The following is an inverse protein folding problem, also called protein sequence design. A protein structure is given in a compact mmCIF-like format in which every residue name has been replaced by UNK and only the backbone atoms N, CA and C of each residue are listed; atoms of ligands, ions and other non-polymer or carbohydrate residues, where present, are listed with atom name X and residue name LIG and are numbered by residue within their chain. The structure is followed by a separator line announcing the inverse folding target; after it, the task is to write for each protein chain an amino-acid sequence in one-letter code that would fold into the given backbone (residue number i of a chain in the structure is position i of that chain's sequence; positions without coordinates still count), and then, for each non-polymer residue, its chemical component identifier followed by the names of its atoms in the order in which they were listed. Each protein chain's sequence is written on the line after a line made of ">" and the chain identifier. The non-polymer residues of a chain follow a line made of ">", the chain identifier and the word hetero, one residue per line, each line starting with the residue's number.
data_IF_573936532289
#
_entry.id   IF_573936532289
#
_cell.length_a   1.000
_cell.length_b   1.000
_cell.length_c   1.000
_cell.angle_alpha   90.00
_cell.angle_beta   90.00
_cell.angle_gamma   90.00
#
_symmetry.space_group_name_H-M   'P 1'
#
loop_
_entity.id
_entity.type
_entity.pdbx_description
1 polymer ?
#
# COMPACT_ATOMS: atom_id res chain seq x y z
N UNK A 1 26.95 -6.99 -31.80
CA UNK A 1 26.01 -6.05 -31.10
C UNK A 1 25.72 -5.74 -29.77
N UNK A 2 27.04 -4.87 -28.57
CA UNK A 2 27.18 -5.73 -27.26
C UNK A 2 26.10 -4.28 -26.91
N UNK A 3 25.27 -4.90 -26.01
CA UNK A 3 24.11 -4.04 -25.50
C UNK A 3 25.10 -4.03 -23.83
N UNK A 4 25.44 -2.68 -23.55
CA UNK A 4 26.03 -1.59 -21.96
C UNK A 4 25.05 -1.66 -21.04
N UNK A 5 25.24 -2.96 -20.83
CA UNK A 5 23.94 -3.63 -19.36
C UNK A 5 24.25 -2.21 -18.44
N UNK A 6 25.25 -1.48 -18.20
CA UNK A 6 25.25 -0.11 -17.15
C UNK A 6 24.50 1.01 -17.79
N UNK A 7 24.06 0.64 -19.21
CA UNK A 7 23.21 1.90 -19.39
C UNK A 7 21.92 1.77 -19.16
N UNK A 8 21.62 0.80 -19.48
CA UNK A 8 20.25 -0.39 -19.05
C UNK A 8 20.06 -0.08 -17.26
N UNK A 9 20.79 -0.13 -16.17
CA UNK A 9 20.92 0.04 -15.42
C UNK A 9 20.52 1.55 -14.29
N UNK A 10 21.40 2.30 -15.34
CA UNK A 10 20.74 3.68 -15.06
C UNK A 10 19.40 4.52 -15.61
N UNK A 11 19.05 3.56 -16.79
CA UNK A 11 17.97 3.94 -17.16
C UNK A 11 16.70 3.25 -16.42
N UNK A 12 16.87 2.08 -16.01
CA UNK A 12 16.13 1.65 -14.93
C UNK A 12 16.00 2.32 -13.96
N UNK A 13 17.28 2.65 -13.23
CA UNK A 13 16.79 3.48 -11.81
C UNK A 13 16.27 4.92 -12.27
N UNK A 14 16.54 5.20 -13.24
CA UNK A 14 15.56 6.51 -13.64
C UNK A 14 13.90 6.36 -13.90
N UNK A 15 13.98 5.27 -14.85
CA UNK A 15 12.50 5.05 -14.48
C UNK A 15 12.04 4.87 -13.07
N UNK A 16 12.40 3.78 -12.26
CA UNK A 16 12.11 3.66 -10.81
C UNK A 16 12.03 4.90 -10.09
N UNK A 17 12.98 6.22 -10.47
CA UNK A 17 12.61 7.38 -9.71
C UNK A 17 11.85 8.52 -10.13
N UNK A 18 11.50 8.17 -11.48
CA UNK A 18 10.08 8.58 -12.02
C UNK A 18 8.81 8.15 -11.72
N UNK A 19 8.80 6.98 -11.38
CA UNK A 19 7.79 6.25 -11.06
C UNK A 19 7.60 6.43 -9.63
N UNK A 20 8.52 7.08 -8.82
CA UNK A 20 8.98 7.94 -7.34
C UNK A 20 7.14 9.40 -7.31
N UNK A 21 6.56 9.24 -8.24
CA UNK A 21 5.93 11.19 -8.59
C UNK A 21 4.92 10.65 -8.76
N UNK A 22 3.84 9.61 -8.75
CA UNK A 22 2.73 10.38 -8.53
C UNK A 22 1.73 8.95 -7.64
N UNK A 23 1.13 9.21 -6.66
CA UNK A 23 0.64 8.44 -6.08
C UNK A 23 -0.65 8.10 -6.93
N UNK A 24 -1.31 6.73 -6.84
CA UNK A 24 -2.38 6.33 -7.82
C UNK A 24 -4.08 5.97 -6.95
N UNK A 25 -5.22 6.09 -7.09
CA UNK A 25 -6.35 5.70 -6.13
C UNK A 25 -5.78 4.15 -6.79
N UNK A 26 -6.63 3.51 -5.12
CA UNK A 26 -5.97 1.73 -5.10
C UNK A 26 -4.59 1.59 -5.10
N UNK A 27 -3.83 2.24 -4.94
CA UNK A 27 -2.29 1.86 -4.51
C UNK A 27 -2.20 1.79 -3.00
N UNK A 28 -1.58 0.71 -2.30
CA UNK A 28 -1.10 0.24 -0.74
C UNK A 28 -0.15 1.47 -0.74
N UNK A 29 -0.11 2.24 0.32
CA UNK A 29 0.95 2.90 1.14
C UNK A 29 0.96 2.87 2.17
N UNK A 30 2.20 3.42 2.84
CA UNK A 30 2.61 3.01 4.40
C UNK A 30 3.12 4.75 5.10
N UNK A 31 2.53 4.98 6.18
CA UNK A 31 2.77 6.28 6.59
C UNK A 31 3.04 6.19 8.13
N UNK A 32 3.52 6.86 8.84
CA UNK A 32 4.46 6.50 10.28
C UNK A 32 5.10 6.01 10.64
N UNK A 33 4.67 5.25 11.66
CA UNK A 33 4.86 4.41 12.04
C UNK A 33 4.45 2.89 11.86
N UNK A 34 4.44 2.72 10.66
CA UNK A 34 4.31 1.36 9.56
C UNK A 34 2.63 1.30 9.27
N UNK A 35 1.97 2.34 9.42
CA UNK A 35 0.55 2.14 9.05
C UNK A 35 -0.06 1.76 7.82
N UNK A 36 -0.57 1.04 7.55
CA UNK A 36 -0.56 0.57 6.00
C UNK A 36 -1.91 0.69 5.25
N UNK A 37 -2.47 1.68 4.57
CA UNK A 37 -3.69 2.48 3.66
C UNK A 37 -3.25 2.34 2.34
N UNK A 38 -4.80 2.18 1.58
CA UNK A 38 -4.74 2.59 0.10
C UNK A 38 -5.49 4.31 -0.24
N UNK A 39 -4.30 4.24 -0.90
CA UNK A 39 -5.04 5.54 -1.81
C UNK A 39 -6.24 5.77 -2.27
N UNK A 40 -6.95 6.75 -2.07
CA UNK A 40 -8.27 6.88 -2.17
C UNK A 40 -8.24 8.35 -3.20
N UNK A 41 -7.88 8.94 -2.86
CA UNK A 41 -8.03 10.26 -3.90
C UNK A 41 -6.94 11.51 -3.56
N UNK A 42 -6.57 12.71 -4.25
CA UNK A 42 -6.15 13.39 -3.80
C UNK A 42 -7.16 14.31 -3.00
N UNK A 43 -6.36 15.37 -1.57
CA UNK A 43 -7.18 15.80 -1.24
C UNK A 43 -7.18 17.34 -1.38
N UNK A 44 -8.06 17.96 -1.17
CA UNK A 44 -8.40 19.21 -1.18
C UNK A 44 -7.03 20.47 -1.54
N UNK A 45 -6.11 20.05 0.08
CA UNK A 45 -4.79 20.54 -0.20
C UNK A 45 -3.81 20.16 -1.24
N UNK A 46 -2.96 20.56 -2.02
CA UNK A 46 -2.12 20.58 -2.85
C UNK A 46 -0.89 19.62 -1.78
N UNK A 47 -0.18 19.07 -2.16
CA UNK A 47 0.87 17.80 -1.66
C UNK A 47 0.34 16.77 -0.60
N UNK A 48 -0.82 16.78 -0.61
CA UNK A 48 -2.06 15.36 0.11
C UNK A 48 -2.34 15.08 -0.11
N UNK A 49 -2.76 13.42 0.42
CA UNK A 49 -3.91 12.33 0.20
C UNK A 49 -4.63 11.88 0.95
N UNK A 50 -5.82 11.74 0.59
CA UNK A 50 -6.51 10.83 1.45
C UNK A 50 -6.29 9.60 1.51
N UNK A 51 -6.48 8.61 2.15
CA UNK A 51 -6.06 7.53 2.67
C UNK A 51 -7.01 6.60 3.42
N UNK A 52 -7.06 5.56 3.07
CA UNK A 52 -7.86 4.39 4.09
C UNK A 52 -6.97 3.70 4.79
N UNK A 53 -7.27 3.49 6.34
CA UNK A 53 -6.38 2.40 7.20
C UNK A 53 -6.87 1.05 6.52
N UNK A 54 -5.73 -0.28 6.01
CA UNK A 54 -5.95 -1.37 6.01
C UNK A 54 -6.66 -1.91 7.69
N UNK A 55 -6.64 -1.61 8.41
CA UNK A 55 -7.21 -1.78 10.24
C UNK A 55 -8.19 -1.28 10.19
N UNK A 56 -8.66 -0.39 9.91
CA UNK A 56 -9.63 0.75 10.63
C UNK A 56 -11.28 0.18 9.82
N UNK A 57 -11.90 -0.24 11.10
CA UNK A 57 -13.01 -1.21 10.49
C UNK A 57 -14.39 -0.12 10.82
N UNK A 58 -13.84 1.48 11.16
CA UNK A 58 -15.03 2.50 11.05
C UNK A 58 -15.51 3.65 9.68
N UNK A 59 -14.12 2.96 8.74
CA UNK A 59 -13.75 3.82 7.57
C UNK A 59 -13.84 4.58 7.13
N UNK A 60 -12.78 5.19 8.31
CA UNK A 60 -12.39 6.54 8.75
C UNK A 60 -11.12 6.83 7.77
N UNK A 61 -11.07 7.80 6.88
CA UNK A 61 -9.82 8.33 5.91
C UNK A 61 -9.24 9.49 7.02
N UNK A 62 -7.38 9.29 6.48
CA UNK A 62 -6.56 10.37 6.78
C UNK A 62 -6.30 11.25 5.97
N UNK A 63 -5.80 12.78 5.78
CA UNK A 63 -5.51 13.23 4.90
C UNK A 63 -4.01 13.40 5.37
N UNK A 64 -2.69 12.92 4.43
CA UNK A 64 -1.76 12.66 4.44
C UNK A 64 -0.47 13.18 3.43
N UNK A 65 0.38 13.85 3.83
CA UNK A 65 1.04 14.81 2.91
C UNK A 65 2.23 13.62 2.19
N UNK A 66 2.25 13.79 0.81
CA UNK A 66 2.70 12.80 -0.13
C UNK A 66 4.08 12.52 0.02
N UNK A 67 4.87 13.45 1.02
CA UNK A 67 6.16 12.99 1.26
C UNK A 67 6.21 11.91 1.80
N UNK A 68 5.06 11.80 3.07
CA UNK A 68 5.58 10.95 4.19
C UNK A 68 4.72 9.83 3.65
N UNK A 69 4.42 9.61 2.17
CA UNK A 69 3.76 7.94 2.12
C UNK A 69 4.51 7.32 1.11
N UNK A 70 4.84 5.95 1.65
CA UNK A 70 5.23 5.11 1.24
C UNK A 70 5.00 4.23 0.31
N UNK A 71 5.08 3.72 -0.94
CA UNK A 71 4.71 2.07 -1.05
C UNK A 71 4.94 0.96 -0.31
N UNK A 72 3.76 0.44 -0.23
CA UNK A 72 4.01 -0.68 0.33
C UNK A 72 3.30 -2.02 0.06
N UNK A 73 3.39 -2.94 0.59
CA UNK A 73 3.03 -4.33 0.30
C UNK A 73 1.74 -4.69 1.15
N UNK A 74 0.84 -5.17 1.01
CA UNK A 74 0.15 -6.43 1.49
C UNK A 74 0.71 -7.80 2.01
N UNK A 75 0.63 -8.12 3.16
CA UNK A 75 0.91 -8.99 3.61
C UNK A 75 -0.20 -10.14 3.95
N UNK A 76 -0.06 -11.55 3.71
CA UNK A 76 -0.97 -12.98 3.33
C UNK A 76 -2.29 -12.51 4.17
N UNK A 77 -2.23 -11.82 5.61
CA UNK A 77 -3.59 -11.49 6.33
C UNK A 77 -4.47 -10.13 6.12
N UNK A 78 -3.57 -9.85 5.59
CA UNK A 78 -3.98 -8.61 5.16
C UNK A 78 -4.79 -7.75 3.88
N UNK A 79 -4.34 -9.08 2.72
CA UNK A 79 -5.05 -9.76 1.61
C UNK A 79 -6.49 -9.95 1.88
N UNK A 80 -6.24 -10.90 3.00
CA UNK A 80 -7.60 -12.04 3.59
C UNK A 80 -8.69 -10.81 4.27
N UNK A 81 -7.92 -10.10 4.98
CA UNK A 81 -9.20 -9.08 5.49
C UNK A 81 -9.99 -8.00 4.90
N UNK A 82 -8.56 -7.73 3.45
CA UNK A 82 -9.41 -6.75 2.94
C UNK A 82 -9.91 -7.74 1.27
N UNK A 83 -10.30 -8.91 1.91
CA UNK A 83 -11.13 -9.77 0.73
C UNK A 83 -10.35 -9.97 -0.89
N UNK A 84 -9.32 -9.79 -0.49
CA UNK A 84 -8.10 -9.66 -2.14
C UNK A 84 -8.10 -11.10 -2.22
N UNK A 85 -7.50 -12.16 -1.55
CA UNK A 85 -6.89 -13.10 -1.34
C UNK A 85 -8.39 -14.00 -1.06
N UNK A 86 -8.76 -15.38 -1.71
CA UNK A 86 -9.46 -16.35 -1.33
C UNK A 86 -9.29 -17.37 -0.61
N UNK A 87 -8.32 -17.60 -0.14
CA UNK A 87 -7.53 -18.28 0.74
C UNK A 87 -7.12 -18.09 2.29
N UNK A 88 -7.70 -19.08 3.36
CA UNK A 88 -7.46 -17.55 4.71
C UNK A 88 -6.84 -18.65 5.53
N UNK A 89 -5.83 -17.59 5.89
CA UNK A 89 -4.43 -18.19 6.43
C UNK A 89 -4.08 -19.36 7.13
N UNK A 90 -3.61 -20.21 6.69
CA UNK A 90 -3.37 -21.73 7.76
C UNK A 90 -3.61 -21.50 9.35
N UNK A 91 -2.80 -20.59 9.76
CA UNK A 91 -2.98 -20.24 11.96
C UNK A 91 -4.21 -19.32 11.72
N UNK A 92 -5.20 -18.72 11.24
CA UNK A 92 -6.42 -17.79 11.53
C UNK A 92 -7.54 -19.01 11.60
N UNK A 93 -7.23 -20.05 12.44
CA UNK A 93 -8.37 -20.70 13.52
C UNK A 93 -9.48 -20.44 14.48
N UNK A 94 -10.45 -19.76 14.00
CA UNK A 94 -11.44 -19.33 14.60
C UNK A 94 -12.19 -20.50 15.69
N UNK A 95 -11.42 -21.54 16.20
CA UNK A 95 -12.06 -22.60 16.69
C UNK A 95 -12.23 -21.61 18.81
N UNK A 96 -12.52 -20.51 18.21
CA UNK A 96 -12.60 -19.48 19.52
C UNK A 96 -14.08 -19.14 20.00
N UNK A 97 -15.66 -19.96 18.96
CA UNK A 97 -16.70 -19.72 19.70
C UNK A 97 -17.76 -20.75 19.39
N UNK A 98 -17.04 -22.41 20.05
CA UNK A 98 -17.71 -23.01 20.75
C UNK A 98 -18.26 -23.96 21.56
N UNK A 99 -17.45 -22.89 22.46
CA UNK A 99 -17.74 -23.48 24.29
C UNK A 99 -18.44 -22.06 24.59
N UNK A 100 -19.66 -22.36 24.86
CA UNK A 100 -20.51 -21.55 26.04
C UNK A 100 -21.60 -22.82 25.66
#
# INVERSE_FOLDING_TARGET
>A
MTFNIEAQRGVANMFNAAQRTSLTPGQTVQYGDGWKAFVLAPAYAAGFWQVENVYDDNGSFAIVAEEDLEPAELDADELYICGLAGDRPDWLDINLVERS
#
